data_IF_527145535546
#
_entry.id   IF_527145535546
#
_cell.length_a   1.000
_cell.length_b   1.000
_cell.length_c   1.000
_cell.angle_alpha   90.00
_cell.angle_beta   90.00
_cell.angle_gamma   90.00
#
_symmetry.space_group_name_H-M   'P 1'
#
loop_
_entity.id
_entity.type
_entity.pdbx_description
1 polymer ?
#
# COMPACT_ATOMS: atom_id res chain seq x y z
N UNK A 1 -1.96 23.77 -6.60
CA UNK A 1 -3.55 24.63 -5.61
C UNK A 1 -3.04 25.30 -4.36
N UNK A 2 -4.05 26.55 -4.29
CA UNK A 2 -3.99 27.17 -2.38
C UNK A 2 -4.55 26.49 -2.23
N UNK A 3 -3.66 26.75 -0.60
CA UNK A 3 -3.62 25.96 0.46
C UNK A 3 -5.54 26.31 0.95
N UNK A 4 -5.93 27.45 0.57
CA UNK A 4 -6.93 27.96 1.34
C UNK A 4 -8.26 27.25 0.19
N UNK A 5 -7.96 26.34 -0.68
CA UNK A 5 -9.05 25.03 -1.46
C UNK A 5 -9.60 23.86 -1.59
N UNK A 6 -8.85 23.59 0.08
CA UNK A 6 -8.59 22.09 0.62
C UNK A 6 -9.61 22.19 1.55
N UNK A 7 -11.31 22.59 1.35
CA UNK A 7 -12.65 22.38 1.83
C UNK A 7 -13.12 21.17 2.76
N UNK A 8 -13.07 20.08 1.69
CA UNK A 8 -13.83 18.34 2.36
C UNK A 8 -12.42 17.48 1.70
N UNK A 9 -12.66 16.20 2.60
CA UNK A 9 -11.65 15.35 2.20
C UNK A 9 -11.73 14.96 1.33
N UNK A 10 -12.10 14.87 0.16
CA UNK A 10 -12.62 14.33 -1.35
C UNK A 10 -11.36 15.61 -1.64
N UNK A 11 -11.10 16.74 -1.48
CA UNK A 11 -10.28 17.29 -1.89
C UNK A 11 -9.35 17.35 -1.62
N UNK A 12 -9.09 17.03 -0.35
CA UNK A 12 -7.28 16.89 0.37
C UNK A 12 -6.42 15.26 -0.46
N UNK A 13 -8.02 14.27 -0.36
CA UNK A 13 -7.50 13.04 -0.87
C UNK A 13 -7.34 13.01 -2.23
N UNK A 14 -7.91 14.28 -3.20
CA UNK A 14 -7.19 14.26 -4.54
C UNK A 14 -5.74 14.84 -4.49
N UNK A 15 -5.75 15.38 -3.89
CA UNK A 15 -4.43 16.79 -3.88
C UNK A 15 -3.24 15.85 -3.40
N UNK A 16 -3.09 14.91 -2.52
CA UNK A 16 -2.20 14.15 -1.57
C UNK A 16 -2.17 12.65 -2.72
N UNK A 17 -2.78 12.71 -3.63
CA UNK A 17 -2.41 11.62 -4.62
C UNK A 17 -1.87 12.51 -5.45
N UNK A 18 -2.44 13.28 -5.73
CA UNK A 18 -1.61 14.08 -7.04
C UNK A 18 0.16 14.53 -6.55
N UNK A 19 -0.03 14.66 -5.48
CA UNK A 19 1.37 14.63 -4.84
C UNK A 19 2.05 13.50 -4.70
N UNK A 20 1.78 12.48 -4.30
CA UNK A 20 2.12 11.17 -4.59
C UNK A 20 2.56 10.32 -6.11
N UNK A 21 1.68 10.93 -7.02
CA UNK A 21 2.03 10.53 -7.80
C UNK A 21 3.08 11.19 -9.11
N UNK A 22 3.33 12.16 -8.40
CA UNK A 22 4.75 13.36 -9.17
C UNK A 22 5.89 11.94 -8.91
N UNK A 23 6.53 12.41 -10.08
CA UNK A 23 7.76 11.25 -10.76
C UNK A 23 8.88 11.66 -9.80
N UNK A 24 8.79 12.96 -8.73
CA UNK A 24 9.83 13.39 -8.42
C UNK A 24 10.28 13.46 -6.74
N UNK A 25 9.75 12.16 -6.15
CA UNK A 25 9.61 11.99 -4.98
C UNK A 25 10.00 10.39 -4.33
N UNK A 26 10.79 9.91 -5.36
CA UNK A 26 11.86 8.53 -4.82
C UNK A 26 11.98 8.50 -3.85
N UNK A 27 13.24 10.21 -3.56
CA UNK A 27 13.71 9.93 -2.56
C UNK A 27 13.27 10.73 -1.31
N UNK A 28 12.42 11.31 -1.85
CA UNK A 28 11.87 12.11 -0.68
C UNK A 28 11.36 11.62 0.72
N UNK A 29 12.16 11.19 1.71
CA UNK A 29 11.36 10.75 2.92
C UNK A 29 9.67 10.55 3.63
N UNK A 30 9.51 12.08 3.02
CA UNK A 30 7.82 12.25 3.67
C UNK A 30 7.09 11.92 3.06
N UNK A 31 7.45 11.61 1.37
CA UNK A 31 6.74 10.86 0.88
C UNK A 31 6.50 9.21 0.72
N UNK A 32 7.53 8.35 1.33
CA UNK A 32 7.70 7.24 1.29
C UNK A 32 5.76 6.62 2.04
N UNK A 33 5.88 6.81 3.27
CA UNK A 33 5.00 6.48 4.08
C UNK A 33 3.55 6.41 3.47
N UNK A 34 3.23 7.68 3.20
CA UNK A 34 1.70 7.94 2.56
C UNK A 34 2.22 7.43 1.14
N UNK A 35 2.96 7.01 0.54
CA UNK A 35 3.26 5.92 -0.90
C UNK A 35 2.85 4.76 -0.71
N UNK A 36 3.19 4.01 0.14
CA UNK A 36 3.47 2.73 0.47
C UNK A 36 2.30 2.42 0.96
N UNK A 37 1.38 3.27 1.47
CA UNK A 37 0.16 2.72 2.21
C UNK A 37 -0.81 2.37 1.10
N UNK A 38 -0.95 3.93 0.25
CA UNK A 38 -1.86 4.36 -0.37
C UNK A 38 -2.11 3.25 -2.45
N UNK A 39 -0.51 2.74 -2.69
CA UNK A 39 -0.51 1.71 -3.47
C UNK A 39 -1.16 0.27 -3.02
N UNK A 40 -0.77 0.21 -1.50
CA UNK A 40 -1.27 -0.94 -1.43
C UNK A 40 -2.56 -0.99 -1.04
N UNK A 41 -3.14 0.09 -0.93
CA UNK A 41 -5.09 0.32 -0.78
C UNK A 41 -5.50 0.14 -2.20
N UNK A 42 -4.97 1.06 -3.27
CA UNK A 42 -4.67 0.90 -4.33
C UNK A 42 -5.27 -0.33 -5.32
N UNK A 43 -4.01 -0.75 -4.94
CA UNK A 43 -3.95 -2.41 -5.54
C UNK A 43 -4.87 -3.53 -5.28
N UNK A 44 -5.06 -3.61 -3.97
CA UNK A 44 -6.09 -4.07 -3.61
C UNK A 44 -7.01 -4.02 -4.15
N UNK A 45 -7.91 -3.04 -4.46
CA UNK A 45 -9.07 -2.51 -4.82
C UNK A 45 -9.37 -2.67 -6.17
N UNK A 46 -7.61 -2.84 -7.03
CA UNK A 46 -7.91 -2.97 -8.78
C UNK A 46 -8.04 -4.69 -8.89
N UNK A 47 -6.84 -5.47 -7.74
CA UNK A 47 -6.55 -7.00 -8.58
C UNK A 47 -6.52 -7.45 -7.11
N UNK A 48 -6.64 -7.23 -5.78
CA UNK A 48 -6.13 -7.57 -4.32
C UNK A 48 -4.48 -8.26 -4.87
N UNK A 49 -4.07 -8.82 -3.89
CA UNK A 49 -2.74 -8.81 -3.36
C UNK A 49 -1.57 -9.32 -4.76
N UNK A 50 -2.42 -9.90 -5.58
CA UNK A 50 -1.52 -9.81 -6.87
C UNK A 50 -1.15 -8.82 -7.62
N UNK A 51 -2.47 -8.03 -7.78
CA UNK A 51 -2.16 -6.70 -8.67
C UNK A 51 -0.91 -6.41 -7.34
N UNK A 52 -0.70 -5.60 -6.25
CA UNK A 52 0.25 -5.12 -5.50
C UNK A 52 1.72 -5.68 -5.80
N UNK A 53 1.55 -7.34 -6.06
CA UNK A 53 2.86 -8.32 -6.21
C UNK A 53 3.68 -7.82 -7.12
N UNK A 54 2.74 -7.86 -8.20
CA UNK A 54 3.06 -6.94 -9.61
C UNK A 54 3.48 -5.73 -9.98
N UNK A 55 2.66 -4.67 -9.11
CA UNK A 55 3.09 -3.16 -9.42
C UNK A 55 3.81 -3.20 -8.26
N UNK A 56 4.14 -3.29 -7.06
CA UNK A 56 5.10 -2.86 -6.18
C UNK A 56 6.18 -3.74 -6.08
N UNK A 57 6.47 -4.78 -6.96
CA UNK A 57 7.27 -6.31 -7.37
C UNK A 57 8.73 -5.35 -7.24
N UNK A 58 9.37 -4.65 -8.76
CA UNK A 58 10.57 -3.49 -8.45
C UNK A 58 10.92 -3.05 -6.98
N UNK A 59 9.83 -1.89 -6.36
CA UNK A 59 10.36 -1.51 -4.64
C UNK A 59 10.69 -2.55 -3.90
N UNK A 60 9.73 -3.76 -3.90
CA UNK A 60 10.46 -4.74 -3.01
C UNK A 60 10.95 -5.27 -3.29
N UNK A 61 11.86 -5.92 -4.51
CA UNK A 61 12.79 -6.42 -5.07
C UNK A 61 13.60 -5.67 -4.16
N UNK A 62 14.16 -4.36 -4.69
CA UNK A 62 15.07 -3.16 -4.49
C UNK A 62 15.45 -3.08 -3.07
N UNK A 63 14.23 -2.54 -2.16
CA UNK A 63 14.19 -2.83 -0.78
C UNK A 63 14.56 -4.18 0.06
N UNK A 64 13.89 -5.47 -0.77
CA UNK A 64 13.92 -6.46 -0.21
C UNK A 64 12.64 -6.68 0.85
N UNK A 65 12.00 -8.12 0.87
CA UNK A 65 10.71 -8.30 1.23
C UNK A 65 10.40 -8.07 2.70
N UNK A 66 11.84 -7.89 3.55
CA UNK A 66 11.48 -8.07 5.31
C UNK A 66 11.68 -6.66 5.57
N UNK A 67 12.18 -5.70 4.87
CA UNK A 67 12.37 -4.74 4.78
C UNK A 67 11.03 -3.54 4.50
N UNK A 68 10.38 -4.10 2.99
CA UNK A 68 9.33 -3.56 2.74
C UNK A 68 8.12 -3.63 3.04
N UNK A 69 7.89 -5.10 3.62
CA UNK A 69 6.66 -5.60 4.55
C UNK A 69 6.75 -4.74 5.98
N UNK A 70 7.84 -4.47 6.72
CA UNK A 70 8.41 -3.71 7.74
C UNK A 70 8.07 -2.45 7.70
N UNK A 71 8.63 -1.76 6.60
CA UNK A 71 7.86 -0.49 6.53
C UNK A 71 6.28 -0.64 6.58
N UNK A 72 5.69 -1.49 5.57
CA UNK A 72 4.67 -1.18 5.06
C UNK A 72 3.36 -1.90 6.37
N UNK A 73 4.08 -2.59 7.08
CA UNK A 73 3.37 -2.81 8.65
C UNK A 73 3.43 -1.82 9.53
N UNK A 74 4.11 -1.06 9.62
CA UNK A 74 4.75 0.12 10.75
C UNK A 74 3.68 0.89 10.50
N UNK A 75 3.40 1.23 8.79
CA UNK A 75 2.57 2.89 8.56
C UNK A 75 1.16 2.16 9.21
N UNK A 76 0.48 0.97 8.40
CA UNK A 76 -0.53 0.35 8.73
C UNK A 76 -0.94 0.64 10.44
N UNK A 77 0.06 0.32 11.34
CA UNK A 77 -0.15 0.14 12.54
C UNK A 77 -0.10 2.08 12.79
N UNK A 78 0.34 2.91 12.15
CA UNK A 78 0.31 3.78 12.80
C UNK A 78 -1.03 4.13 12.34
N UNK A 79 -1.79 3.86 11.32
CA UNK A 79 -2.89 4.54 10.89
C UNK A 79 -4.03 3.97 11.73
N UNK A 80 -3.60 3.06 12.42
CA UNK A 80 -5.16 1.81 13.25
C UNK A 80 -5.39 0.79 12.86
N UNK A 81 -4.49 0.45 11.46
CA UNK A 81 -5.30 -0.41 10.58
C UNK A 81 -4.61 -2.06 10.61
N UNK A 82 -4.56 -2.03 12.42
CA UNK A 82 -3.84 -3.70 12.70
C UNK A 82 -4.11 -4.89 12.21
N UNK A 83 -5.49 -5.11 11.28
CA UNK A 83 -5.84 -6.34 11.08
C UNK A 83 -5.35 -6.16 10.09
N UNK A 84 -4.95 -5.55 8.84
CA UNK A 84 -4.25 -5.39 7.82
C UNK A 84 -3.05 -5.37 7.93
N UNK A 85 -2.06 -5.04 8.58
CA UNK A 85 -1.48 -5.24 9.43
C UNK A 85 -0.48 -7.17 9.55
N UNK A 86 -1.65 -7.34 10.21
CA UNK A 86 -2.00 -9.27 10.54
C UNK A 86 -1.63 -10.45 9.33
N UNK A 87 -3.04 -9.85 8.06
CA UNK A 87 -2.56 -10.13 6.92
C UNK A 87 -1.18 -10.34 6.16
N UNK A 88 -0.43 -9.03 6.30
CA UNK A 88 0.45 -9.03 6.11
C UNK A 88 1.97 -9.92 7.15
N UNK A 89 1.71 -9.44 8.00
CA UNK A 89 2.46 -9.96 9.10
C UNK A 89 2.34 -11.99 8.87
N UNK A 90 1.24 -12.63 8.40
CA UNK A 90 0.98 -13.90 8.11
C UNK A 90 1.34 -13.92 7.20
N UNK A 91 1.00 -13.52 5.76
CA UNK A 91 1.35 -14.16 4.42
C UNK A 91 2.11 -13.48 3.71
N UNK A 92 2.27 -12.31 3.43
CA UNK A 92 3.65 -11.74 2.90
C UNK A 92 4.60 -12.19 2.12
N UNK A 93 5.47 -12.39 3.20
CA UNK A 93 6.68 -13.37 3.11
C UNK A 93 6.60 -14.28 1.86
N UNK A 94 5.42 -15.41 2.19
CA UNK A 94 5.21 -16.45 1.45
C UNK A 94 4.53 -15.73 0.24
N UNK A 95 3.26 -14.82 -0.05
CA UNK A 95 2.59 -14.21 -1.10
C UNK A 95 4.03 -14.09 -1.89
N UNK A 96 4.95 -13.32 -1.27
CA UNK A 96 6.42 -12.72 -2.49
C UNK A 96 7.00 -13.89 -2.85
N UNK A 97 7.22 -14.95 -1.62
CA UNK A 97 8.47 -15.93 -2.09
C UNK A 97 7.35 -17.08 -3.83
N UNK A 98 6.03 -17.40 -3.43
CA UNK A 98 5.03 -17.48 -4.61
C UNK A 98 5.34 -17.01 -5.91
N UNK A 99 5.10 -15.96 -5.59
CA UNK A 99 4.90 -14.60 -6.78
C UNK A 99 6.30 -14.97 -7.70
N UNK A 100 7.67 -14.89 -7.06
CA UNK A 100 8.96 -14.68 -7.30
C UNK A 100 9.10 -16.40 -7.72
N UNK A 101 8.75 -17.30 -7.87
CA UNK A 101 8.94 -18.84 -8.13
C UNK A 101 7.70 -18.77 -8.94
N UNK A 102 6.66 -18.14 -9.43
CA UNK A 102 5.85 -18.19 -10.35
C UNK A 102 6.31 -18.00 -11.21
N UNK A 103 7.25 -16.47 -11.25
CA UNK A 103 7.62 -15.48 -12.45
C UNK A 103 8.80 -16.34 -13.41
N UNK A 104 9.21 -17.23 -12.31
CA UNK A 104 10.51 -18.17 -12.53
C UNK A 104 10.04 -19.35 -13.66
N UNK A 105 8.86 -19.93 -13.47
CA UNK A 105 8.28 -21.23 -13.56
C UNK A 105 9.01 -22.50 -12.60
N UNK A 106 8.90 -22.20 -11.81
CA UNK A 106 9.60 -22.82 -10.61
C UNK A 106 8.79 -23.28 -9.53
N UNK A 107 7.01 -22.76 -10.15
CA UNK A 107 6.18 -23.05 -8.95
C UNK A 107 4.81 -22.94 -10.16
N UNK A 108 3.72 -24.10 -9.71
CA UNK A 108 2.63 -24.27 -10.15
C UNK A 108 1.33 -22.78 -9.82
N UNK A 109 0.74 -22.45 -10.94
CA UNK A 109 0.24 -21.31 -10.81
C UNK A 109 -1.03 -21.67 -9.47
N UNK A 110 -1.45 -22.70 -9.68
CA UNK A 110 -2.69 -22.89 -8.44
C UNK A 110 -2.05 -23.00 -6.66
N UNK A 111 -0.44 -23.00 -7.08
CA UNK A 111 -0.20 -23.14 -5.45
C UNK A 111 0.01 -21.51 -5.59
N UNK A 112 0.72 -20.46 -6.09
CA UNK A 112 0.41 -19.26 -5.52
C UNK A 112 -0.52 -18.68 -5.53
N UNK A 113 -1.98 -18.96 -6.24
CA UNK A 113 -3.14 -18.37 -5.78
C UNK A 113 -3.61 -19.01 -4.26
N UNK A 114 -3.54 -20.30 -3.83
CA UNK A 114 -3.73 -20.91 -3.05
C UNK A 114 -3.21 -19.82 -1.85
N UNK A 115 -2.36 -18.90 -1.70
CA UNK A 115 -1.68 -18.44 -1.03
C UNK A 115 -2.51 -16.92 -0.79
N UNK A 116 -2.26 -16.37 -2.09
CA UNK A 116 -3.62 -15.22 -2.66
C UNK A 116 -4.98 -15.10 -2.31
N UNK A 117 -5.34 -15.46 -2.05
CA UNK A 117 -6.48 -16.48 -2.13
C UNK A 117 -7.24 -16.35 -0.42
N UNK A 118 -6.27 -16.67 0.13
CA UNK A 118 -6.14 -16.98 1.76
C UNK A 118 -6.38 -15.06 1.88
N UNK A 119 -5.14 -14.35 1.61
CA UNK A 119 -5.21 -13.22 1.86
C UNK A 119 -6.23 -12.17 1.65
N UNK A 120 -6.33 -12.25 -0.14
CA UNK A 120 -7.40 -11.64 0.00
C UNK A 120 -9.00 -11.43 0.67
N UNK A 121 -9.16 -13.36 0.95
CA UNK A 121 -10.39 -13.14 1.83
C UNK A 121 -10.55 -12.86 2.99
N UNK A 122 -9.25 -12.44 3.96
CA UNK A 122 -9.39 -11.81 4.56
C UNK A 122 -9.22 -10.42 4.68
N UNK A 123 -9.08 -10.09 3.77
CA UNK A 123 -9.19 -8.43 3.53
C UNK A 123 -10.74 -8.05 3.23
N UNK A 124 -11.21 -9.18 2.01
CA UNK A 124 -12.70 -8.53 2.30
C UNK A 124 -13.50 -8.89 3.53
N UNK A 125 -13.23 -9.30 4.52
CA UNK A 125 -13.81 -9.83 5.69
C UNK A 125 -13.56 -8.24 6.88
N UNK A 126 -12.86 -7.37 6.15
CA UNK A 126 -12.31 -5.99 6.74
C UNK A 126 -13.51 -5.27 6.51
N UNK A 127 -14.13 -5.37 5.34
CA UNK A 127 -15.44 -4.22 4.44
C UNK A 127 -14.77 -3.63 4.48
N UNK A 128 -13.30 -3.26 3.78
CA UNK A 128 -12.97 -1.58 3.08
C UNK A 128 -12.93 -0.36 4.37
N UNK A 129 -13.12 -1.08 5.28
CA UNK A 129 -12.44 0.12 6.14
C UNK A 129 -10.54 0.79 6.09
N UNK A 130 -9.84 0.32 5.13
CA UNK A 130 -8.58 0.77 5.02
C UNK A 130 -8.64 2.24 4.28
N UNK A 131 -9.77 2.18 3.20
CA UNK A 131 -10.45 3.35 2.42
C UNK A 131 -10.08 5.00 3.65
N UNK A 132 -11.17 4.67 4.52
CA UNK A 132 -11.63 5.32 5.63
C UNK A 132 -10.29 6.06 6.86
N UNK A 133 -9.55 4.81 6.92
CA UNK A 133 -8.06 5.14 7.80
C UNK A 133 -7.58 5.81 7.29
N UNK A 134 -6.86 5.45 5.88
CA UNK A 134 -5.95 6.70 4.81
C UNK A 134 -6.54 7.60 4.69
N UNK A 135 -7.68 8.01 4.51
CA UNK A 135 -8.37 9.37 4.47
C UNK A 135 -8.29 10.36 5.75
N UNK A 136 -8.53 9.62 6.76
CA UNK A 136 -7.96 10.33 7.93
C UNK A 136 -6.45 10.44 7.96
N UNK A 137 -5.80 9.45 7.84
CA UNK A 137 -4.13 9.73 7.79
C UNK A 137 -3.98 10.88 6.78
N UNK A 138 -4.46 10.99 5.52
CA UNK A 138 -4.39 12.19 4.63
C UNK A 138 -4.60 13.31 5.11
N UNK A 139 -5.45 13.03 6.18
CA UNK A 139 -6.25 15.01 6.75
C UNK A 139 -5.09 14.85 7.38
N UNK A 140 -4.61 14.08 8.48
CA UNK A 140 -3.75 14.48 9.48
C UNK A 140 -2.32 14.85 8.65
N UNK A 141 -2.00 14.49 7.53
CA UNK A 141 -0.62 15.01 7.14
C UNK A 141 -0.05 15.32 5.32
N UNK A 142 -1.50 16.24 5.12
CA UNK A 142 -1.68 16.82 3.96
C UNK A 142 -0.73 18.28 3.33
N UNK A 143 -0.93 19.05 4.41
CA UNK A 143 0.02 20.13 4.87
C UNK A 143 1.31 20.22 4.68
N UNK A 144 1.90 18.98 5.43
CA UNK A 144 3.06 18.43 5.28
C UNK A 144 3.79 17.74 3.86
N UNK A 145 3.09 17.77 3.15
CA UNK A 145 2.58 16.90 1.77
C UNK A 145 2.28 17.81 0.54
N UNK A 146 1.85 18.75 0.98
CA UNK A 146 1.26 19.71 0.18
C UNK A 146 1.72 21.24 0.43
N UNK A 147 2.48 21.77 1.07
CA UNK A 147 3.08 23.06 1.57
C UNK A 147 4.88 22.54 1.58
N UNK A 148 5.32 22.36 0.38
CA UNK A 148 6.33 22.79 0.41
C UNK A 148 6.23 23.74 -1.23
N UNK A 149 6.31 24.91 -1.18
CA UNK A 149 6.76 26.18 -2.22
C UNK A 149 7.34 25.52 -3.30
#
# INVERSE_FOLDING_TARGET
MKESQLLNRDDIWNAVIRALSKELHEEDPIFREPFIVFQYYSELESGGHEAWLTWMGEDISKAGIEAYLKDLTNVLKKIHADEYSAILDTYGKKMWEKYRALEKGETAEDDFYEVIEKADQRHYQLNGKLHELIEDYFVSIHRSLIDVV
#
